data_IF_751199168761
#
_entry.id   IF_751199168761
#
_cell.length_a   1.000
_cell.length_b   1.000
_cell.length_c   1.000
_cell.angle_alpha   90.00
_cell.angle_beta   90.00
_cell.angle_gamma   90.00
#
_symmetry.space_group_name_H-M   'P 1'
#
loop_
_entity.id
_entity.type
_entity.pdbx_description
1 polymer ?
#
# COMPACT_ATOMS: atom_id res chain seq x y z
N UNK A 1 -18.22 7.17 -45.15
CA UNK A 1 -18.02 5.67 -45.16
C UNK A 1 -17.04 5.65 -44.07
N UNK A 2 -16.75 6.40 -43.54
CA UNK A 2 -15.62 6.30 -42.55
C UNK A 2 -15.63 6.16 -40.91
N UNK A 3 -16.90 6.30 -40.62
CA UNK A 3 -17.31 6.28 -39.38
C UNK A 3 -17.68 4.65 -39.19
N UNK A 4 -18.56 4.02 -39.82
CA UNK A 4 -18.98 2.65 -39.66
C UNK A 4 -17.81 1.71 -39.39
N UNK A 5 -16.77 1.92 -40.22
CA UNK A 5 -15.63 0.60 -39.90
C UNK A 5 -14.91 1.04 -38.63
N UNK A 6 -14.76 2.26 -38.41
CA UNK A 6 -14.00 2.30 -37.07
C UNK A 6 -14.74 1.88 -35.50
N UNK A 7 -16.21 1.63 -35.58
CA UNK A 7 -16.79 1.17 -34.98
C UNK A 7 -16.93 -0.28 -35.14
N UNK A 8 -16.68 -0.77 -36.12
CA UNK A 8 -16.88 -2.04 -36.05
C UNK A 8 -14.92 -2.80 -36.11
N UNK A 9 -14.43 -2.08 -36.44
CA UNK A 9 -12.99 -2.09 -35.86
C UNK A 9 -12.77 -2.20 -34.16
N UNK A 10 -13.27 -0.90 -33.27
CA UNK A 10 -13.46 -1.19 -32.25
C UNK A 10 -14.08 -2.04 -31.32
N UNK A 11 -15.66 -2.36 -31.99
CA UNK A 11 -16.11 -3.57 -31.15
C UNK A 11 -15.37 -4.70 -31.63
N UNK A 12 -14.41 -5.72 -32.45
CA UNK A 12 -13.65 -6.50 -33.05
C UNK A 12 -13.00 -6.53 -31.91
N UNK A 13 -11.97 -5.61 -32.15
CA UNK A 13 -11.06 -5.61 -30.35
C UNK A 13 -11.35 -5.80 -29.29
N UNK A 14 -12.80 -5.20 -28.62
CA UNK A 14 -13.36 -5.36 -27.78
C UNK A 14 -13.39 -7.12 -27.73
N UNK A 15 -14.55 -7.27 -28.20
CA UNK A 15 -14.73 -8.89 -28.24
C UNK A 15 -13.80 -9.68 -28.21
N UNK A 16 -12.28 -9.06 -29.16
CA UNK A 16 -10.98 -10.18 -29.01
C UNK A 16 -10.62 -9.91 -27.42
N UNK A 17 -10.48 -8.49 -26.76
CA UNK A 17 -9.87 -8.50 -25.83
C UNK A 17 -10.76 -8.88 -24.42
N UNK A 18 -12.17 -9.31 -24.68
CA UNK A 18 -13.09 -9.89 -24.17
C UNK A 18 -12.56 -11.75 -23.74
N UNK A 19 -12.67 -12.34 -25.20
CA UNK A 19 -12.65 -13.52 -25.10
C UNK A 19 -10.55 -14.05 -24.20
N UNK A 20 -9.86 -13.17 -24.95
CA UNK A 20 -8.57 -13.00 -24.03
C UNK A 20 -8.72 -13.08 -22.47
N UNK A 21 -9.30 -12.05 -22.28
CA UNK A 21 -9.84 -12.02 -21.10
C UNK A 21 -10.16 -13.22 -20.33
N UNK A 22 -11.48 -13.86 -21.18
CA UNK A 22 -11.50 -15.22 -20.55
C UNK A 22 -10.72 -16.29 -19.99
N UNK A 23 -10.08 -16.62 -21.71
CA UNK A 23 -9.33 -17.34 -21.79
C UNK A 23 -7.54 -17.61 -20.80
N UNK A 24 -7.16 -16.05 -20.90
CA UNK A 24 -6.62 -15.82 -19.72
C UNK A 24 -6.75 -16.26 -18.05
N UNK A 25 -8.05 -15.86 -17.48
CA UNK A 25 -8.80 -16.14 -16.61
C UNK A 25 -8.95 -17.49 -15.88
N UNK A 26 -9.46 -18.28 -17.39
CA UNK A 26 -9.29 -19.57 -16.72
C UNK A 26 -7.81 -20.16 -16.94
N UNK A 27 -7.36 -19.84 -17.66
CA UNK A 27 -5.57 -20.71 -17.74
C UNK A 27 -5.72 -20.13 -16.02
N UNK A 28 -5.59 -19.03 -15.42
CA UNK A 28 -4.76 -18.50 -14.46
C UNK A 28 -5.91 -19.46 -13.17
N UNK A 29 -6.97 -19.75 -13.17
CA UNK A 29 -8.08 -20.19 -12.50
C UNK A 29 -6.81 -22.08 -12.06
N UNK A 30 -6.77 -22.56 -13.17
CA UNK A 30 -6.38 -23.94 -12.60
C UNK A 30 -4.56 -24.12 -12.38
N UNK A 31 -4.12 -22.68 -12.67
CA UNK A 31 -2.80 -22.61 -11.79
C UNK A 31 -2.76 -22.00 -10.13
N UNK A 32 -4.14 -21.30 -9.98
CA UNK A 32 -4.25 -21.10 -8.29
C UNK A 32 -4.57 -22.19 -7.28
N UNK A 33 -5.18 -23.25 -7.90
CA UNK A 33 -5.72 -24.79 -7.29
C UNK A 33 -4.60 -24.97 -5.91
N UNK A 34 -3.52 -25.18 -6.42
CA UNK A 34 -1.82 -25.68 -5.77
C UNK A 34 -1.22 -24.78 -5.32
N UNK A 35 -1.88 -23.23 -4.71
CA UNK A 35 -1.37 -22.43 -3.99
C UNK A 35 -2.33 -21.96 -2.90
N UNK A 36 -2.32 -22.57 -1.84
CA UNK A 36 -2.62 -22.54 -0.26
C UNK A 36 -2.00 -21.09 0.42
N UNK A 37 -2.73 -20.56 1.05
CA UNK A 37 -2.29 -19.55 2.32
C UNK A 37 -2.32 -20.61 3.24
N UNK A 38 -1.30 -20.40 4.14
CA UNK A 38 -0.69 -20.61 5.26
C UNK A 38 -1.95 -20.30 6.23
N UNK A 39 -2.40 -19.32 6.37
CA UNK A 39 -3.67 -18.20 6.96
C UNK A 39 -4.93 -19.08 6.62
N UNK A 40 -5.22 -20.14 5.18
CA UNK A 40 -5.87 -20.25 5.22
C UNK A 40 -7.39 -19.39 4.26
N UNK A 41 -6.49 -18.35 3.86
CA UNK A 41 -6.89 -17.43 2.60
C UNK A 41 -7.20 -18.21 1.80
N UNK A 42 -8.33 -18.10 1.23
CA UNK A 42 -8.89 -18.61 -0.55
C UNK A 42 -7.44 -17.72 -1.84
N UNK A 43 -6.71 -18.28 -2.47
CA UNK A 43 -5.96 -17.66 -3.22
C UNK A 43 -6.74 -16.49 -3.88
N UNK A 44 -6.45 -15.35 -3.94
CA UNK A 44 -7.39 -14.01 -4.85
C UNK A 44 -7.44 -14.47 -6.71
N UNK A 45 -8.48 -14.39 -7.12
CA UNK A 45 -8.55 -14.93 -8.26
C UNK A 45 -7.41 -14.04 -9.64
N UNK A 46 -7.72 -12.57 -9.12
CA UNK A 46 -6.62 -12.02 -10.36
C UNK A 46 -5.50 -11.64 -9.75
N UNK A 47 -4.79 -12.22 -9.04
CA UNK A 47 -3.39 -11.91 -7.77
C UNK A 47 -2.83 -11.85 -9.19
N UNK A 48 -2.48 -12.81 -9.83
CA UNK A 48 -1.71 -13.44 -10.73
C UNK A 48 -1.95 -12.65 -12.27
N UNK A 49 -2.78 -11.93 -12.00
CA UNK A 49 -2.90 -11.09 -13.35
C UNK A 49 -1.69 -10.03 -13.66
N UNK A 50 -1.85 -9.65 -15.04
CA UNK A 50 -0.56 -9.30 -15.76
C UNK A 50 0.14 -7.67 -15.35
N UNK A 51 -1.64 -7.05 -15.08
CA UNK A 51 -1.60 -5.38 -14.63
C UNK A 51 -0.90 -5.46 -13.31
N UNK A 52 -1.25 -6.47 -12.25
CA UNK A 52 -1.19 -6.43 -10.94
C UNK A 52 -1.22 -4.93 -10.09
N UNK A 53 -2.91 -4.63 -10.48
CA UNK A 53 -2.79 -3.29 -9.96
C UNK A 53 -4.55 -3.41 -9.07
N UNK A 54 -4.97 -2.40 -8.10
CA UNK A 54 -6.01 -1.84 -7.52
C UNK A 54 -7.05 -2.56 -8.62
N UNK A 55 -7.33 -2.99 -9.38
CA UNK A 55 -8.90 -2.66 -10.05
C UNK A 55 -8.74 -4.21 -9.83
N UNK A 56 -7.96 -4.89 -10.70
CA UNK A 56 -7.94 -6.55 -10.46
C UNK A 56 -7.94 -7.27 -9.15
N UNK A 57 -7.61 -6.37 -8.01
CA UNK A 57 -7.59 -6.79 -6.33
C UNK A 57 -8.97 -6.60 -5.89
N UNK A 58 -9.69 -5.53 -6.52
CA UNK A 58 -11.24 -5.16 -5.95
C UNK A 58 -11.99 -6.24 -6.84
N UNK A 59 -11.43 -6.83 -7.68
CA UNK A 59 -12.63 -7.55 -8.64
C UNK A 59 -12.72 -9.22 -7.98
N UNK A 60 -11.63 -9.71 -7.35
CA UNK A 60 -11.19 -10.44 -6.83
C UNK A 60 -11.66 -10.74 -5.56
N UNK A 61 -11.58 -9.51 -4.58
CA UNK A 61 -12.74 -9.54 -3.62
C UNK A 61 -13.99 -9.26 -3.88
N UNK A 62 -14.56 -8.68 -4.99
CA UNK A 62 -16.22 -8.72 -5.12
C UNK A 62 -16.75 -10.10 -5.14
N UNK A 63 -15.54 -11.22 -5.97
CA UNK A 63 -15.96 -12.49 -5.96
C UNK A 63 -15.83 -13.33 -4.78
N UNK A 64 -14.96 -12.59 -4.27
CA UNK A 64 -14.10 -13.88 -2.60
C UNK A 64 -15.19 -13.31 -1.37
N UNK A 65 -15.46 -12.47 -1.50
CA UNK A 65 -15.73 -11.72 -0.07
C UNK A 65 -17.06 -12.43 0.46
N UNK A 66 -17.98 -12.87 -0.38
CA UNK A 66 -19.16 -12.97 -0.37
C UNK A 66 -20.31 -11.69 -0.01
N UNK A 67 -19.58 -10.53 -0.23
CA UNK A 67 -20.52 -9.31 -0.32
C UNK A 67 -21.54 -8.97 -0.83
N UNK A 68 -22.11 -9.65 -1.80
CA UNK A 68 -23.37 -9.84 -2.28
C UNK A 68 -23.69 -8.36 -3.38
N UNK A 69 -22.79 -7.94 -3.54
CA UNK A 69 -22.71 -6.62 -4.31
C UNK A 69 -23.34 -5.47 -3.23
N UNK A 70 -23.02 -5.80 -2.26
CA UNK A 70 -23.33 -5.14 -0.48
C UNK A 70 -21.96 -4.35 -0.03
N UNK A 71 -22.18 -3.67 0.92
CA UNK A 71 -20.65 -3.58 2.16
C UNK A 71 -20.88 -4.50 3.20
N UNK A 72 -19.45 -5.57 3.42
CA UNK A 72 -19.78 -6.78 4.42
C UNK A 72 -18.88 -5.96 5.58
N UNK A 73 -19.20 -6.16 7.12
CA UNK A 73 -18.26 -5.57 7.75
C UNK A 73 -18.63 -6.61 8.82
N UNK A 74 -17.77 -7.49 9.32
CA UNK A 74 -17.95 -8.98 9.87
C UNK A 74 -18.63 -9.75 9.34
N UNK A 75 -19.81 -10.56 9.90
CA UNK A 75 -20.71 -11.43 9.26
C UNK A 75 -21.83 -10.70 9.26
N UNK A 76 -21.76 -9.49 8.65
CA UNK A 76 -23.44 -8.83 7.71
C UNK A 76 -22.74 -7.92 6.80
N UNK A 77 -23.89 -7.52 6.49
CA UNK A 77 -24.01 -7.11 5.17
C UNK A 77 -25.15 -5.71 5.25
N UNK A 78 -24.31 -4.40 4.53
CA UNK A 78 -24.94 -3.28 4.73
C UNK A 78 -25.04 -2.21 3.13
N UNK A 79 -26.25 -1.63 3.11
CA UNK A 79 -26.43 -0.67 1.89
C UNK A 79 -26.16 0.18 2.57
N UNK A 80 -24.52 1.23 2.26
CA UNK A 80 -24.53 2.72 1.98
C UNK A 80 -24.79 3.29 1.34
N UNK A 81 -25.72 3.06 0.08
CA UNK A 81 -25.55 3.55 -1.53
C UNK A 81 -25.83 5.15 -1.18
N UNK A 82 -26.79 5.20 -0.20
CA UNK A 82 -27.25 7.16 0.22
C UNK A 82 -26.12 7.59 0.94
N UNK A 83 -25.69 6.90 2.21
CA UNK A 83 -24.35 7.93 3.07
C UNK A 83 -23.33 7.49 2.60
N UNK A 84 -22.88 7.39 0.93
CA UNK A 84 -21.63 7.25 0.56
C UNK A 84 -20.77 8.77 0.32
N UNK A 85 -21.91 9.37 -0.11
CA UNK A 85 -21.05 11.05 -0.34
C UNK A 85 -21.52 11.68 1.19
N UNK A 86 -21.97 11.50 2.05
CA UNK A 86 -21.68 11.98 3.88
C UNK A 86 -20.77 11.11 4.53
N UNK A 87 -19.88 10.20 3.88
CA UNK A 87 -18.78 9.54 4.60
C UNK A 87 -17.97 11.20 4.81
N UNK A 88 -17.70 11.10 6.00
CA UNK A 88 -16.22 11.80 6.51
C UNK A 88 -14.97 11.45 6.03
N UNK A 89 -15.03 10.48 6.23
CA UNK A 89 -13.37 10.01 5.22
C UNK A 89 -13.32 10.23 3.52
N UNK A 90 -14.48 10.62 2.93
CA UNK A 90 -14.44 10.78 1.73
C UNK A 90 -15.42 9.80 1.26
N UNK A 91 -16.08 10.04 -0.17
CA UNK A 91 -16.78 9.19 -1.02
C UNK A 91 -16.61 7.73 -1.83
N UNK A 92 -14.87 8.09 -2.13
CA UNK A 92 -14.00 7.42 -2.60
C UNK A 92 -14.17 5.82 -2.08
N UNK A 93 -13.69 5.56 -1.12
CA UNK A 93 -13.47 4.41 0.40
C UNK A 93 -14.85 3.97 -0.22
N UNK A 94 -16.00 3.89 -0.07
CA UNK A 94 -17.00 3.20 0.23
C UNK A 94 -17.30 3.16 -1.50
N UNK A 95 -16.99 4.01 -2.70
CA UNK A 95 -17.27 3.80 -4.18
C UNK A 95 -16.17 2.38 -4.46
N UNK A 96 -15.12 2.20 -4.14
CA UNK A 96 -14.54 1.82 -4.39
C UNK A 96 -14.28 0.12 -4.12
N UNK A 97 -14.68 0.35 -2.82
CA UNK A 97 -15.02 -0.88 -2.06
C UNK A 97 -16.52 -1.53 -2.19
N UNK A 98 -17.17 -0.89 -2.90
CA UNK A 98 -18.72 -1.56 -3.18
C UNK A 98 -18.80 -3.00 -3.51
N UNK A 99 -19.65 -3.86 -2.81
CA UNK A 99 -19.36 -5.58 -3.39
C UNK A 99 -18.44 -6.32 -2.12
N UNK A 100 -17.03 -5.91 -1.95
CA UNK A 100 -16.41 -6.24 -0.78
C UNK A 100 -16.60 -7.00 0.87
N UNK A 101 -15.95 -7.44 1.52
CA UNK A 101 -15.51 -6.90 2.78
C UNK A 101 -14.93 -6.38 2.88
N UNK A 102 -15.12 -5.25 3.95
CA UNK A 102 -14.40 -4.25 4.52
C UNK A 102 -14.07 -4.32 5.79
N UNK A 103 -14.09 -5.12 6.39
CA UNK A 103 -14.18 -5.56 8.20
C UNK A 103 -12.62 -4.93 8.06
N UNK A 104 -11.34 -5.38 8.19
CA UNK A 104 -10.61 -4.96 8.34
C UNK A 104 -10.25 -3.35 7.82
N UNK A 105 -10.73 -2.74 6.91
CA UNK A 105 -10.80 -1.68 6.77
C UNK A 105 -11.63 -0.61 7.70
N UNK A 106 -12.94 -0.98 8.08
CA UNK A 106 -13.68 -0.48 9.04
C UNK A 106 -12.90 -0.48 10.53
N UNK A 107 -12.24 -1.49 10.58
CA UNK A 107 -11.80 -1.24 12.01
C UNK A 107 -10.43 -0.60 11.94
N UNK A 108 -9.84 -0.82 11.72
CA UNK A 108 -8.42 -0.06 11.20
C UNK A 108 -8.73 1.87 10.73
N UNK A 109 -9.38 1.93 10.09
CA UNK A 109 -9.62 3.34 9.89
C UNK A 109 -10.66 4.40 10.50
N UNK A 110 -11.48 2.97 11.41
CA UNK A 110 -12.75 3.95 12.59
C UNK A 110 -11.81 3.93 14.00
N UNK A 111 -10.84 4.85 14.57
CA UNK A 111 -10.44 5.07 15.79
C UNK A 111 -11.73 4.89 16.92
N UNK A 112 -13.02 6.12 16.71
CA UNK A 112 -13.38 5.64 17.64
C UNK A 112 -15.24 4.70 17.75
N UNK A 113 -15.62 4.93 18.32
CA UNK A 113 -16.98 3.68 18.57
C UNK A 113 -18.30 4.68 17.46
N UNK A 114 -18.15 5.63 17.18
CA UNK A 114 -19.69 6.18 16.75
C UNK A 114 -19.87 5.76 15.29
N UNK A 115 -18.59 5.53 14.13
CA UNK A 115 -19.28 4.87 13.34
C UNK A 115 -20.19 3.49 13.18
N UNK A 116 -19.73 2.85 14.61
CA UNK A 116 -20.32 1.59 14.82
C UNK A 116 -21.89 1.35 15.56
N UNK A 117 -22.01 2.53 16.05
CA UNK A 117 -23.20 3.17 16.61
C UNK A 117 -24.82 3.62 15.42
N UNK A 118 -23.79 3.80 14.26
CA UNK A 118 -24.61 4.35 13.18
C UNK A 118 -24.86 2.97 12.08
N UNK A 119 -23.85 1.86 12.29
CA UNK A 119 -24.23 0.39 11.46
C UNK A 119 -25.27 -0.24 11.30
N UNK A 120 -26.25 0.05 12.59
CA UNK A 120 -27.52 -0.66 12.73
C UNK A 120 -28.80 -0.14 11.85
N UNK A 121 -28.50 1.01 11.28
CA UNK A 121 -29.65 1.89 10.52
C UNK A 121 -29.34 1.81 8.99
N UNK A 122 -27.89 0.70 8.88
CA UNK A 122 -27.61 0.36 7.14
C UNK A 122 -27.50 -0.84 7.31
N UNK A 123 -28.00 -2.47 8.30
CA UNK A 123 -28.36 -3.22 8.13
C UNK A 123 -29.40 -3.63 7.28
N UNK A 124 -28.88 -5.12 6.27
CA UNK A 124 -29.47 -5.41 5.52
C UNK A 124 -29.90 -6.53 5.71
N UNK A 125 -29.16 -7.36 6.52
CA UNK A 125 -29.17 -8.99 7.03
C UNK A 125 -27.94 -9.48 6.89
N UNK A 126 -28.04 -10.74 7.63
CA UNK A 126 -26.62 -11.44 8.15
C UNK A 126 -25.80 -12.03 6.76
N UNK A 127 -24.81 -12.38 6.37
CA UNK A 127 -23.89 -13.54 5.49
C UNK A 127 -24.14 -14.68 5.48
N UNK A 128 -24.55 -15.28 4.24
CA UNK A 128 -25.02 -16.65 4.12
C UNK A 128 -23.45 -17.33 4.22
N UNK A 129 -22.46 -16.81 3.80
CA UNK A 129 -20.77 -17.70 4.02
C UNK A 129 -19.91 -17.00 5.11
N UNK A 130 -19.01 -18.23 5.38
CA UNK A 130 -17.81 -17.65 6.16
C UNK A 130 -17.16 -16.48 5.29
N UNK A 131 -16.30 -15.61 6.84
CA UNK A 131 -15.22 -14.44 5.51
C UNK A 131 -14.24 -15.34 5.31
N UNK A 132 -13.41 -14.92 4.14
CA UNK A 132 -12.57 -15.06 3.49
C UNK A 132 -11.41 -14.14 4.33
N UNK A 133 -11.50 -13.97 5.46
CA UNK A 133 -10.35 -13.49 6.29
C UNK A 133 -10.14 -14.41 7.32
N UNK A 134 -9.33 -14.76 8.52
CA UNK A 134 -8.72 -15.75 9.44
C UNK A 134 -8.69 -14.68 10.90
N UNK A 135 -8.55 -12.97 10.27
CA UNK A 135 -8.75 -12.04 11.04
C UNK A 135 -9.59 -11.86 12.54
N UNK A 136 -9.14 -11.71 13.41
CA UNK A 136 -10.51 -11.96 14.71
C UNK A 136 -10.32 -10.13 15.26
N UNK A 137 -11.45 -9.62 15.46
CA UNK A 137 -11.91 -8.33 16.06
C UNK A 137 -12.08 -8.01 17.06
N UNK A 138 -11.92 -9.50 18.33
CA UNK A 138 -12.87 -9.80 19.41
C UNK A 138 -12.36 -8.30 20.73
N UNK A 139 -14.06 -8.06 21.33
CA UNK A 139 -14.02 -6.68 21.97
C UNK A 139 -13.13 -6.58 23.20
N UNK A 140 -12.57 -7.89 23.58
CA UNK A 140 -11.24 -7.92 24.80
C UNK A 140 -9.98 -8.67 23.89
N UNK A 141 -9.94 -8.50 22.58
CA UNK A 141 -8.47 -8.46 21.95
C UNK A 141 -7.81 -7.70 22.41
N UNK A 142 -6.69 -8.18 21.67
CA UNK A 142 -5.22 -7.26 21.66
C UNK A 142 -5.41 -5.76 20.98
N UNK A 143 -6.74 -5.99 19.55
CA UNK A 143 -6.22 -4.65 18.68
C UNK A 143 -7.64 -3.61 19.47
N UNK A 144 -8.32 -3.83 19.71
CA UNK A 144 -9.42 -3.49 20.30
C UNK A 144 -9.41 -2.98 21.18
N UNK A 145 -8.40 -3.63 22.54
CA UNK A 145 -8.01 -2.74 23.87
C UNK A 145 -7.38 -1.81 23.12
N UNK A 146 -6.20 -1.94 22.53
CA UNK A 146 -5.06 -0.52 21.82
C UNK A 146 -5.73 0.21 22.11
N UNK A 147 -6.82 0.10 20.53
CA UNK A 147 -7.87 1.30 20.09
C UNK A 147 -8.53 2.10 20.78
N UNK A 148 -9.40 1.76 21.53
CA UNK A 148 -9.51 1.97 23.42
C UNK A 148 -8.93 3.16 23.69
N UNK A 149 -7.78 2.65 24.50
CA UNK A 149 -6.41 3.18 24.88
C UNK A 149 -5.80 4.36 23.97
N UNK A 150 -5.64 4.08 22.69
CA UNK A 150 -5.31 5.42 21.77
C UNK A 150 -6.32 6.51 21.63
N UNK A 151 -7.83 5.60 21.49
CA UNK A 151 -8.34 6.82 21.22
C UNK A 151 -8.93 7.54 22.56
N UNK A 152 -8.65 7.44 23.94
CA UNK A 152 -8.53 7.94 24.88
C UNK A 152 -7.20 9.08 24.90
N UNK A 153 -6.50 8.41 24.72
CA UNK A 153 -5.02 9.20 24.67
C UNK A 153 -4.61 10.37 23.78
N UNK A 154 -5.74 10.44 22.53
CA UNK A 154 -5.54 11.23 21.27
C UNK A 154 -6.38 12.79 21.98
N UNK A 155 -7.27 12.42 22.82
CA UNK A 155 -8.12 13.42 23.33
C UNK A 155 -7.29 14.51 24.06
N UNK A 156 -6.42 13.97 24.82
CA UNK A 156 -5.39 14.61 25.42
C UNK A 156 -3.94 15.29 24.58
N UNK A 157 -3.76 15.16 23.46
CA UNK A 157 -2.88 15.28 22.91
C UNK A 157 -2.87 16.66 22.01
N UNK A 158 -2.16 17.48 21.55
CA UNK A 158 -1.92 18.80 21.05
C UNK A 158 -2.66 18.93 19.92
N UNK A 159 -3.36 19.37 19.30
CA UNK A 159 -4.07 19.35 18.01
C UNK A 159 -3.16 19.68 17.16
N UNK A 160 -2.41 20.74 17.22
CA UNK A 160 -0.90 21.06 16.49
C UNK A 160 0.02 19.99 15.56
N UNK A 161 -0.23 18.82 16.41
CA UNK A 161 1.05 17.43 16.10
C UNK A 161 1.09 17.05 14.63
N UNK A 162 -0.15 17.42 13.38
CA UNK A 162 -0.21 17.51 12.14
C UNK A 162 0.63 18.71 11.92
N UNK A 163 0.49 19.48 12.22
CA UNK A 163 1.08 20.81 11.99
C UNK A 163 2.15 20.52 10.74
N UNK A 164 3.51 20.17 11.72
CA UNK A 164 4.62 19.60 11.96
C UNK A 164 4.73 18.74 10.50
N UNK A 165 3.98 17.50 9.99
CA UNK A 165 3.77 16.87 9.09
C UNK A 165 3.26 17.71 7.75
N UNK A 166 2.17 18.48 7.45
CA UNK A 166 1.58 19.58 6.84
C UNK A 166 3.15 20.49 6.28
N UNK A 167 3.92 21.27 7.18
CA UNK A 167 4.71 22.49 6.60
C UNK A 167 6.18 21.46 6.33
N UNK A 168 6.19 20.63 6.78
CA UNK A 168 7.47 19.93 6.09
C UNK A 168 7.16 19.23 4.73
N UNK A 169 6.28 18.49 4.82
CA UNK A 169 5.58 18.05 3.22
C UNK A 169 5.48 18.57 1.99
N UNK A 170 4.98 20.34 2.60
CA UNK A 170 5.10 21.49 1.84
C UNK A 170 6.19 21.80 0.87
N UNK A 171 7.30 22.10 2.08
CA UNK A 171 8.45 22.44 2.18
C UNK A 171 9.51 21.48 1.11
N UNK A 172 9.04 20.20 1.35
CA UNK A 172 9.85 18.86 0.58
C UNK A 172 9.39 19.33 -0.81
N UNK A 173 7.42 19.75 -1.19
CA UNK A 173 7.31 19.66 -2.95
C UNK A 173 8.36 20.92 -3.18
N UNK A 174 8.13 22.09 -2.28
CA UNK A 174 8.75 23.46 -2.66
C UNK A 174 10.22 23.12 -3.37
N UNK A 175 10.88 22.57 -2.47
CA UNK A 175 12.33 21.84 -2.18
C UNK A 175 12.58 21.14 -3.90
N UNK A 176 11.54 20.08 -3.97
CA UNK A 176 11.83 19.29 -5.50
C UNK A 176 11.47 20.14 -6.31
N UNK A 177 10.65 20.93 -6.43
CA UNK A 177 10.59 21.68 -8.14
C UNK A 177 11.71 22.89 -8.04
N UNK A 178 12.00 23.78 -7.21
CA UNK A 178 13.20 24.06 -6.90
C UNK A 178 14.40 23.93 -7.25
N UNK A 179 14.76 22.60 -6.83
CA UNK A 179 15.47 21.88 -7.34
C UNK A 179 15.93 21.08 -8.71
N UNK A 180 14.69 20.50 -9.30
CA UNK A 180 14.42 20.26 -10.13
C UNK A 180 14.65 21.39 -11.50
N UNK A 181 14.17 23.09 -11.55
CA UNK A 181 14.25 23.96 -12.07
C UNK A 181 16.25 24.48 -12.01
N UNK A 182 16.37 24.53 -10.67
CA UNK A 182 18.10 24.59 -10.83
C UNK A 182 18.84 23.74 -11.78
N UNK A 183 18.44 22.16 -11.28
CA UNK A 183 18.83 21.13 -12.29
C UNK A 183 18.95 21.43 -13.26
N UNK A 184 18.06 22.08 -14.06
CA UNK A 184 17.83 22.39 -15.37
C UNK A 184 18.91 23.86 -15.28
N UNK A 185 18.67 24.76 -14.82
CA UNK A 185 19.50 26.09 -15.35
C UNK A 185 20.89 25.58 -14.98
N UNK A 186 21.38 24.88 -14.29
CA UNK A 186 22.89 24.89 -13.61
C UNK A 186 23.63 23.50 -14.73
N UNK A 187 22.08 22.95 -15.65
CA UNK A 187 22.46 21.89 -16.50
C UNK A 187 23.04 20.66 -15.29
N UNK A 188 23.22 20.34 -14.33
CA UNK A 188 23.75 19.48 -13.15
C UNK A 188 23.18 18.40 -13.06
N UNK A 189 23.19 17.13 -13.53
CA UNK A 189 22.78 15.63 -13.15
C UNK A 189 22.79 15.91 -11.49
N UNK A 190 24.15 15.95 -10.84
CA UNK A 190 23.87 15.76 -8.97
C UNK A 190 22.98 17.00 -8.92
N UNK A 191 22.55 17.94 -8.85
CA UNK A 191 21.41 18.38 -8.28
C UNK A 191 19.79 17.88 -8.94
N UNK A 192 19.60 17.13 -10.50
CA UNK A 192 18.81 16.43 -10.62
C UNK A 192 18.61 15.41 -9.63
N UNK A 193 19.91 14.63 -9.26
CA UNK A 193 19.89 13.70 -8.25
C UNK A 193 18.92 14.25 -7.06
N UNK A 194 19.42 15.32 -6.53
CA UNK A 194 19.11 15.78 -5.32
C UNK A 194 17.56 16.47 -5.62
N UNK A 195 17.15 16.56 -6.62
CA UNK A 195 15.64 16.96 -6.81
C UNK A 195 14.74 15.25 -6.94
N UNK A 196 15.70 14.67 -7.58
CA UNK A 196 14.88 12.93 -7.07
C UNK A 196 15.08 12.17 -6.12
N UNK A 197 15.90 12.79 -4.97
CA UNK A 197 16.08 12.62 -4.22
C UNK A 197 14.62 13.06 -2.91
N UNK A 198 14.51 14.23 -2.58
CA UNK A 198 13.61 14.92 -2.51
C UNK A 198 12.00 14.55 -3.25
N UNK A 199 12.00 14.69 -4.00
CA UNK A 199 10.36 13.98 -4.52
C UNK A 199 10.57 12.51 -3.88
N UNK A 200 11.11 11.57 -3.89
CA UNK A 200 11.05 10.61 -3.51
C UNK A 200 10.66 10.71 -1.91
N UNK A 201 11.20 11.66 -0.93
CA UNK A 201 10.97 12.15 0.21
C UNK A 201 9.59 12.89 0.17
N UNK A 202 9.44 13.69 -0.41
CA UNK A 202 8.07 14.23 -0.72
C UNK A 202 6.80 13.06 -1.12
N UNK A 203 7.00 11.89 -1.70
CA UNK A 203 6.17 11.33 -1.90
C UNK A 203 5.78 9.91 -1.03
N UNK A 204 6.78 9.73 -0.15
CA UNK A 204 6.60 9.11 1.12
C UNK A 204 5.98 9.95 2.00
N UNK A 205 6.48 11.10 2.39
CA UNK A 205 5.76 12.15 3.37
C UNK A 205 4.21 12.28 2.97
N UNK A 206 4.04 12.17 1.79
CA UNK A 206 2.85 12.68 1.38
C UNK A 206 1.45 11.39 1.55
N UNK A 207 2.15 10.17 1.70
CA UNK A 207 1.37 8.72 1.87
C UNK A 207 0.35 9.03 3.41
N UNK A 208 1.20 9.86 4.62
CA UNK A 208 0.24 9.93 5.31
C UNK A 208 -1.29 10.66 4.87
N UNK A 209 -0.99 11.57 3.87
CA UNK A 209 -2.11 12.34 3.73
C UNK A 209 -3.51 11.39 2.91
N UNK A 210 -3.08 10.37 2.19
CA UNK A 210 -3.98 9.23 1.20
C UNK A 210 -4.50 8.76 2.46
N UNK A 211 -4.63 8.43 3.36
CA UNK A 211 -4.94 7.69 4.56
C UNK A 211 -5.79 8.35 4.89
N UNK A 212 -5.88 9.82 5.36
CA UNK A 212 -6.64 10.16 5.84
C UNK A 212 -7.79 11.07 5.01
N UNK A 213 -8.68 11.83 5.82
CA UNK A 213 -9.70 12.47 4.82
C UNK A 213 -9.07 12.98 3.49
N UNK A 214 -10.10 13.32 2.50
CA UNK A 214 -9.39 14.00 1.34
C UNK A 214 -8.82 15.10 1.57
N UNK A 215 -7.67 15.39 1.23
CA UNK A 215 -6.79 16.89 1.11
C UNK A 215 -5.88 16.67 -0.41
N UNK A 216 -5.52 18.17 -0.52
CA UNK A 216 -4.79 18.39 -1.73
C UNK A 216 -3.66 17.64 -1.32
N UNK A 217 -2.75 17.53 -0.17
CA UNK A 217 -1.71 16.80 -0.24
C UNK A 217 -1.33 15.39 -0.72
N UNK A 218 -2.65 14.65 -0.79
CA UNK A 218 -2.71 13.78 -1.14
C UNK A 218 -1.75 13.16 -2.78
N UNK A 219 -2.13 14.65 -3.81
CA UNK A 219 -2.05 14.77 -4.92
C UNK A 219 -0.82 15.11 -4.97
N UNK A 220 0.55 15.31 -3.82
CA UNK A 220 1.83 15.33 -3.89
C UNK A 220 2.51 13.95 -4.54
N UNK A 221 2.18 13.10 -4.13
CA UNK A 221 2.57 11.26 -4.40
C UNK A 221 2.49 11.67 -5.57
N UNK A 222 1.04 12.67 -6.52
CA UNK A 222 0.95 12.06 -7.95
C UNK A 222 2.33 12.44 -9.28
N UNK A 223 3.37 13.53 -8.54
CA UNK A 223 4.48 14.05 -9.38
C UNK A 223 5.38 12.47 -9.73
N UNK A 224 5.42 11.34 -8.45
CA UNK A 224 6.18 10.76 -8.62
C UNK A 224 5.47 9.55 -10.35
N UNK A 225 4.64 9.94 -11.10
CA UNK A 225 4.02 9.25 -11.55
C UNK A 225 3.06 8.05 -11.73
N UNK A 226 3.31 7.49 -9.79
CA UNK A 226 2.08 6.55 -9.61
C UNK A 226 1.24 7.42 -8.95
N UNK A 227 0.02 6.91 -9.07
CA UNK A 227 -1.40 7.58 -8.58
C UNK A 227 -1.92 7.28 -7.05
N UNK A 228 -2.42 8.43 -6.53
CA UNK A 228 -2.32 8.11 -5.20
C UNK A 228 -3.75 7.58 -4.94
N UNK A 229 -4.71 7.75 -5.95
CA UNK A 229 -5.88 6.55 -6.24
C UNK A 229 -5.39 5.03 -5.81
N UNK A 230 -4.95 4.86 -6.55
CA UNK A 230 -4.27 3.43 -7.28
C UNK A 230 -3.22 2.90 -5.43
N UNK A 231 -2.65 3.83 -5.03
CA UNK A 231 -2.19 3.57 -3.99
C UNK A 231 -2.79 3.45 -2.61
N UNK A 232 -4.24 4.00 -2.67
CA UNK A 232 -5.50 3.66 -1.33
C UNK A 232 -5.56 2.50 -2.19
N UNK A 233 -5.45 1.70 -3.07
CA UNK A 233 -6.17 0.60 -3.09
C UNK A 233 -4.94 -0.29 -3.19
N UNK A 234 -3.86 -0.47 -3.03
CA UNK A 234 -2.59 -1.42 -3.50
C UNK A 234 -1.67 -1.15 -2.00
N UNK A 235 -1.83 0.21 -1.08
CA UNK A 235 -1.22 0.27 -0.30
C UNK A 235 -2.23 0.84 1.24
N UNK A 236 -3.15 0.88 1.17
CA UNK A 236 -3.99 1.47 2.27
C UNK A 236 -4.74 0.03 2.21
N UNK A 237 -5.97 -0.36 1.51
CA UNK A 237 -6.53 -1.64 1.84
C UNK A 237 -6.14 -2.78 1.20
N UNK A 238 -5.15 -3.08 0.19
CA UNK A 238 -4.51 -4.34 0.21
C UNK A 238 -3.10 -4.63 1.13
N UNK A 239 -2.03 -3.88 1.32
CA UNK A 239 -0.72 -3.83 1.87
C UNK A 239 -1.20 -3.90 3.56
N UNK A 240 -2.20 -2.70 4.26
CA UNK A 240 -2.13 -2.42 5.28
C UNK A 240 -2.76 -3.34 5.85
N UNK A 241 -4.01 -3.63 5.30
CA UNK A 241 -4.89 -4.54 5.62
C UNK A 241 -4.61 -6.15 6.15
N UNK A 242 -3.77 -6.74 5.05
CA UNK A 242 -3.15 -8.05 4.88
C UNK A 242 -1.72 -8.17 4.25
N UNK A 243 -0.66 -7.31 5.41
CA UNK A 243 0.56 -7.11 4.78
C UNK A 243 1.32 -8.60 4.83
N UNK A 244 2.11 -8.83 3.68
CA UNK A 244 2.84 -9.69 3.39
C UNK A 244 1.90 -11.50 3.67
N UNK A 245 0.64 -11.16 2.75
CA UNK A 245 -0.01 -12.26 2.73
C UNK A 245 -0.40 -12.41 0.90
N UNK A 246 -1.15 -13.60 0.55
CA UNK A 246 -1.57 -13.55 -1.02
C UNK A 246 -2.67 -12.30 -1.61
N UNK A 247 -3.12 -11.58 -0.40
CA UNK A 247 -3.60 -10.45 -1.01
C UNK A 247 -3.02 -9.40 -0.92
N UNK A 248 -1.80 -9.29 -0.25
CA UNK A 248 -1.28 -7.86 -0.19
C UNK A 248 -0.53 -7.72 -2.05
N UNK A 249 -0.71 -6.60 -2.53
CA UNK A 249 -0.56 -5.73 -3.60
C UNK A 249 0.87 -5.50 -3.33
N UNK A 250 1.83 -4.95 -2.69
CA UNK A 250 3.13 -4.91 -2.78
C UNK A 250 3.94 -5.80 -2.62
N UNK A 251 3.53 -7.56 -2.40
CA UNK A 251 3.88 -8.80 -2.53
C UNK A 251 3.87 -8.67 -3.82
N UNK A 252 2.91 -8.74 -4.44
CA UNK A 252 2.38 -9.41 -6.12
C UNK A 252 2.74 -8.53 -7.07
N UNK A 253 2.78 -7.18 -7.13
CA UNK A 253 3.24 -6.12 -8.10
C UNK A 253 4.40 -6.34 -8.42
N UNK A 254 5.44 -6.44 -7.23
CA UNK A 254 7.17 -6.70 -7.63
C UNK A 254 7.23 -8.54 -8.26
N UNK A 255 6.43 -8.73 -8.24
CA UNK A 255 6.56 -10.83 -8.55
C UNK A 255 6.33 -10.73 -10.26
N UNK A 256 6.84 -11.33 -11.27
CA UNK A 256 8.27 -12.08 -10.93
C UNK A 256 9.83 -11.88 -10.40
N UNK A 257 9.60 -10.37 -10.34
CA UNK A 257 11.08 -9.87 -10.24
C UNK A 257 11.71 -10.15 -8.78
N UNK A 258 10.83 -9.54 -7.81
CA UNK A 258 11.23 -9.82 -6.16
C UNK A 258 10.34 -10.67 -6.04
N UNK A 259 10.75 -12.01 -4.72
CA UNK A 259 9.32 -12.77 -4.76
C UNK A 259 9.75 -13.30 -2.95
N UNK A 260 9.23 -12.73 -2.83
CA UNK A 260 9.46 -12.42 -0.68
C UNK A 260 8.77 -13.62 0.17
N UNK A 261 7.49 -14.33 -1.03
CA UNK A 261 6.48 -15.11 0.23
C UNK A 261 7.62 -16.60 -0.25
N UNK A 262 7.80 -17.39 0.89
CA UNK A 262 8.64 -18.44 1.24
C UNK A 262 8.19 -19.38 0.65
N UNK A 263 8.43 -19.71 -1.06
CA UNK A 263 7.95 -20.39 -2.10
C UNK A 263 9.16 -21.40 -2.29
N UNK A 264 9.01 -22.67 -3.17
CA UNK A 264 9.82 -22.65 -3.98
C UNK A 264 10.42 -21.97 -4.98
N UNK A 265 11.55 -21.45 -5.54
CA UNK A 265 11.94 -20.39 -5.92
C UNK A 265 13.56 -20.54 -6.43
N UNK A 266 13.68 -20.50 -7.56
CA UNK A 266 14.98 -20.60 -8.81
C UNK A 266 15.73 -19.61 -8.50
N UNK A 267 17.15 -19.60 -8.67
CA UNK A 267 18.35 -19.27 -7.88
C UNK A 267 18.40 -17.90 -8.63
N UNK A 268 17.92 -17.72 -10.01
CA UNK A 268 17.50 -15.93 -10.84
C UNK A 268 16.65 -15.56 -9.45
N UNK A 269 15.61 -15.76 -9.26
CA UNK A 269 14.87 -14.94 -8.17
C UNK A 269 15.39 -15.19 -6.69
N UNK A 270 16.30 -16.05 -6.64
CA UNK A 270 16.89 -16.08 -5.19
C UNK A 270 18.11 -14.98 -4.58
N UNK A 271 19.05 -15.20 -5.55
CA UNK A 271 20.74 -14.55 -5.61
C UNK A 271 20.83 -13.24 -6.79
N UNK A 272 20.15 -13.80 -7.80
CA UNK A 272 20.55 -12.81 -9.37
C UNK A 272 19.37 -11.48 -9.13
N UNK A 273 18.34 -11.77 -8.36
CA UNK A 273 17.72 -10.80 -7.06
C UNK A 273 18.94 -9.06 -6.57
N UNK A 274 19.43 -10.07 -6.19
CA UNK A 274 20.28 -8.55 -5.28
C UNK A 274 21.19 -7.94 -6.13
N UNK A 275 21.11 -8.74 -7.35
CA UNK A 275 22.38 -7.70 -8.15
C UNK A 275 21.02 -6.68 -9.42
N UNK A 276 19.86 -7.65 -9.63
CA UNK A 276 18.99 -6.25 -10.25
C UNK A 276 18.02 -6.08 -9.72
N UNK A 277 17.92 -5.87 -8.35
CA UNK A 277 17.09 -5.43 -7.44
C UNK A 277 16.87 -3.56 -8.30
N UNK A 278 18.28 -2.98 -8.14
CA UNK A 278 17.94 -1.59 -8.44
C UNK A 278 17.59 -1.24 -9.54
N UNK A 279 17.47 -2.17 -10.75
CA UNK A 279 17.19 -2.33 -11.87
C UNK A 279 15.16 -1.79 -11.63
N UNK A 280 15.26 -2.76 -10.77
CA UNK A 280 13.58 -3.22 -10.58
C UNK A 280 12.94 -1.90 -10.12
N UNK A 281 13.71 -1.47 -8.55
CA UNK A 281 13.42 -0.11 -8.51
C UNK A 281 13.55 1.15 -9.16
N UNK A 282 14.49 1.54 -10.33
CA UNK A 282 14.38 2.64 -11.22
C UNK A 282 13.74 2.75 -11.89
N UNK A 283 12.59 1.33 -12.20
CA UNK A 283 11.74 1.20 -13.31
C UNK A 283 10.16 1.23 -12.47
N UNK A 284 10.19 1.49 -11.21
CA UNK A 284 8.58 1.30 -10.34
C UNK A 284 8.09 2.39 -10.94
N UNK A 285 8.22 3.70 -10.81
CA UNK A 285 7.11 4.82 -11.40
C UNK A 285 6.59 4.65 -12.78
N UNK A 286 7.76 4.37 -13.45
CA UNK A 286 7.50 4.49 -14.71
C UNK A 286 6.38 3.30 -14.99
N UNK A 287 6.50 2.10 -14.71
CA UNK A 287 5.70 0.69 -14.13
C UNK A 287 4.11 1.35 -14.76
N UNK A 288 4.18 1.46 -12.77
CA UNK A 288 3.11 2.29 -12.47
C UNK A 288 2.05 2.97 -13.94
N UNK A 289 2.83 4.17 -14.01
CA UNK A 289 2.25 5.34 -15.00
C UNK A 289 1.66 4.50 -16.31
N UNK A 290 2.44 3.51 -16.90
CA UNK A 290 2.36 2.36 -17.96
C UNK A 290 0.81 2.03 -17.76
N UNK A 291 1.01 1.22 -16.59
CA UNK A 291 -0.17 0.37 -16.22
C UNK A 291 -1.80 1.07 -15.68
N UNK A 292 -0.83 2.63 -15.65
CA UNK A 292 -2.32 3.57 -15.33
C UNK A 292 -3.01 3.69 -16.41
N UNK A 293 -2.01 3.93 -17.68
CA UNK A 293 -2.76 4.67 -18.67
C UNK A 293 -3.45 3.25 -19.71
N UNK A 294 -3.05 1.97 -19.43
CA UNK A 294 -3.32 0.82 -20.18
C UNK A 294 -4.37 0.23 -19.05
N UNK A 295 -4.89 0.67 -18.19
CA UNK A 295 -5.90 0.42 -17.44
C UNK A 295 -7.36 1.40 -17.71
N UNK A 296 -6.68 3.12 -18.35
CA UNK A 296 -7.55 3.58 -18.47
C UNK A 296 -8.03 3.55 -19.90
N UNK A 297 -7.12 2.81 -20.69
CA UNK A 297 -7.43 2.83 -21.76
C UNK A 297 -8.32 1.66 -22.02
N UNK A 298 -8.23 0.22 -21.26
CA UNK A 298 -8.84 -0.87 -21.17
C UNK A 298 -10.40 -0.25 -20.51
N UNK A 299 -10.57 0.24 -19.70
CA UNK A 299 -11.86 0.54 -18.92
C UNK A 299 -12.56 1.69 -19.59
N UNK A 300 -11.89 2.36 -20.73
CA UNK A 300 -12.59 3.50 -21.35
C UNK A 300 -12.93 5.03 -20.39
N UNK A 301 -11.77 5.02 -19.44
CA UNK A 301 -12.01 5.53 -18.45
C UNK A 301 -11.39 7.37 -18.79
N UNK A 302 -11.91 7.90 -18.62
CA UNK A 302 -11.22 9.30 -18.72
C UNK A 302 -9.88 9.34 -17.96
N UNK A 303 -8.92 9.93 -18.92
CA UNK A 303 -7.25 10.51 -17.84
C UNK A 303 -7.56 11.31 -17.14
N UNK A 304 -7.36 10.82 -16.07
CA UNK A 304 -7.66 11.57 -14.96
C UNK A 304 -6.44 12.90 -14.95
N UNK A 305 -6.61 13.97 -14.58
CA UNK A 305 -5.93 15.25 -14.38
C UNK A 305 -4.92 15.36 -13.53
N UNK A 306 -4.60 14.23 -12.45
CA UNK A 306 -3.55 14.24 -12.14
C UNK A 306 -2.59 13.07 -12.57
N UNK A 307 -2.62 12.42 -13.71
CA UNK A 307 -1.39 11.80 -14.45
C UNK A 307 -0.95 13.07 -15.29
N UNK A 308 -1.23 14.52 -15.43
CA UNK A 308 -0.48 15.41 -16.14
C UNK A 308 0.76 16.15 -15.10
N UNK A 309 0.46 15.92 -14.18
CA UNK A 309 0.75 16.63 -12.83
C UNK A 309 2.63 16.14 -12.38
N UNK A 310 3.09 15.53 -12.63
CA UNK A 310 4.51 15.25 -13.26
C UNK A 310 4.70 15.81 -14.26
N UNK A 311 4.57 16.25 -15.68
CA UNK A 311 4.89 16.80 -16.65
C UNK A 311 4.68 18.39 -16.28
N UNK A 312 4.27 19.02 -15.24
CA UNK A 312 4.38 20.41 -14.53
C UNK A 312 5.50 20.89 -14.23
N UNK A 313 6.06 20.20 -14.11
CA UNK A 313 7.90 20.34 -13.32
C UNK A 313 8.51 20.49 -14.69
N UNK A 314 8.21 19.38 -15.47
CA UNK A 314 8.91 19.48 -16.62
C UNK A 314 8.38 20.56 -17.84
N UNK A 315 7.53 20.89 -17.28
CA UNK A 315 6.97 22.58 -18.37
C UNK A 315 7.45 23.62 -17.47
N UNK A 316 7.59 23.91 -16.11
CA UNK A 316 8.77 24.74 -15.43
C UNK A 316 9.80 25.24 -16.04
N UNK A 317 10.49 23.25 -15.76
CA UNK A 317 11.92 23.23 -16.58
C UNK A 317 12.35 24.14 -17.38
N UNK A 318 11.30 23.76 -18.88
CA UNK A 318 10.89 24.41 -20.13
C UNK A 318 11.07 25.80 -19.77
N UNK A 319 9.71 26.10 -18.84
CA UNK A 319 9.03 27.99 -18.93
C UNK A 319 10.29 28.75 -18.29
N UNK A 320 10.84 28.40 -17.22
CA UNK A 320 11.94 29.32 -16.76
C UNK A 320 12.94 28.88 -16.79
N UNK A 321 13.52 28.28 -17.64
CA UNK A 321 15.18 28.10 -18.12
C UNK A 321 14.70 28.44 -19.48
N UNK A 322 16.03 28.53 -19.90
CA UNK A 322 16.58 28.77 -21.65
C UNK A 322 17.45 27.43 -22.01
N UNK A 323 16.83 26.56 -21.48
CA UNK A 323 17.32 24.52 -22.05
C UNK A 323 15.99 24.71 -23.04
N UNK A 324 17.11 23.38 -23.93
CA UNK A 324 16.25 22.79 -25.13
C UNK A 324 15.00 22.11 -24.16
N UNK A 325 13.92 21.75 -24.64
CA UNK A 325 12.75 20.76 -24.76
C UNK A 325 13.51 19.22 -24.28
N UNK A 326 14.69 18.98 -25.05
CA UNK A 326 15.07 17.97 -25.18
C UNK A 326 16.12 17.86 -23.85
N UNK A 327 16.67 18.90 -23.72
CA UNK A 327 17.62 18.68 -22.41
C UNK A 327 16.93 18.30 -20.91
N UNK A 328 15.78 19.48 -20.84
CA UNK A 328 14.54 19.15 -19.67
C UNK A 328 14.30 18.14 -19.71
N UNK A 329 13.70 17.03 -20.75
CA UNK A 329 13.07 16.02 -20.65
C UNK A 329 14.13 15.18 -20.07
N UNK A 330 15.15 15.08 -20.75
CA UNK A 330 16.65 13.86 -19.88
C UNK A 330 16.61 14.18 -18.78
N UNK A 331 16.83 15.83 -18.00
CA UNK A 331 17.01 15.93 -16.66
C UNK A 331 15.56 15.68 -16.19
N UNK A 332 14.43 15.63 -16.75
CA UNK A 332 12.69 15.03 -16.18
C UNK A 332 12.84 13.29 -15.45
N UNK A 333 13.35 12.63 -16.63
CA UNK A 333 13.26 11.23 -16.19
C UNK A 333 14.67 10.52 -15.77
N UNK A 334 15.71 11.81 -15.78
CA UNK A 334 16.41 11.54 -14.30
C UNK A 334 16.21 11.51 -13.11
N UNK A 335 15.50 12.64 -12.94
CA UNK A 335 14.89 13.13 -11.70
C UNK A 335 14.08 11.74 -11.09
N UNK A 336 13.10 11.59 -12.30
CA UNK A 336 12.27 10.41 -12.37
C UNK A 336 12.82 8.93 -11.42
N UNK A 337 13.84 8.67 -12.35
CA UNK A 337 14.55 7.44 -11.96
C UNK A 337 15.62 7.59 -10.84
N UNK A 338 15.89 8.56 -10.31
CA UNK A 338 16.87 8.46 -9.10
C UNK A 338 15.73 8.54 -7.84
N UNK A 339 14.74 9.70 -8.29
CA UNK A 339 13.38 9.17 -7.20
C UNK A 339 12.56 7.58 -7.38
N UNK A 340 12.68 7.22 -7.95
CA UNK A 340 11.97 5.50 -7.96
C UNK A 340 13.18 4.66 -7.26
N UNK A 341 14.48 4.75 -7.57
CA UNK A 341 15.38 4.13 -7.06
C UNK A 341 15.17 4.43 -5.60
N UNK A 342 15.25 5.43 -4.87
CA UNK A 342 15.41 5.87 -3.53
C UNK A 342 14.22 5.59 -3.04
N UNK A 343 13.38 5.68 -3.44
CA UNK A 343 12.21 5.46 -2.91
C UNK A 343 11.43 3.68 -2.96
N UNK A 344 12.20 3.00 -4.20
CA UNK A 344 12.33 1.63 -3.80
C UNK A 344 13.30 1.07 -2.83
N UNK A 345 14.16 2.15 -2.24
CA UNK A 345 15.08 1.34 -1.29
C UNK A 345 14.42 1.90 -0.20
N UNK A 346 13.71 2.76 -0.49
CA UNK A 346 13.29 2.90 1.16
C UNK A 346 11.79 1.78 1.61
N UNK A 347 11.07 2.07 0.50
CA UNK A 347 9.82 1.22 0.68
C UNK A 347 10.13 -0.49 0.51
N UNK A 348 10.89 -0.77 0.02
CA UNK A 348 10.99 -2.70 0.12
C UNK A 348 11.64 -2.91 1.40
N UNK A 349 12.55 -1.71 1.90
CA UNK A 349 13.69 -2.12 3.00
C UNK A 349 12.73 -1.06 3.69
N UNK A 350 11.53 -1.10 4.42
CA UNK A 350 10.73 -0.25 5.28
C UNK A 350 10.91 -1.02 6.46
N UNK A 351 10.03 -2.04 6.52
CA UNK A 351 9.80 -2.71 7.88
C UNK A 351 8.95 -4.43 7.39
N UNK A 352 8.73 -4.89 6.25
CA UNK A 352 8.03 -5.55 5.67
C UNK A 352 8.77 -6.92 5.40
N UNK A 353 9.59 -6.54 4.76
CA UNK A 353 10.79 -7.83 4.71
C UNK A 353 11.90 -8.41 5.12
N UNK A 354 11.95 -9.20 5.98
CA UNK A 354 12.40 -9.63 7.23
C UNK A 354 12.56 -11.35 7.07
N UNK A 355 13.54 -12.55 7.06
CA UNK A 355 12.94 -13.75 7.40
C UNK A 355 12.48 -13.84 9.04
N UNK A 356 12.87 -13.61 10.06
CA UNK A 356 12.06 -13.43 11.29
C UNK A 356 10.44 -12.56 11.08
N UNK A 357 10.07 -11.80 10.34
CA UNK A 357 8.21 -12.04 9.97
C UNK A 357 7.80 -12.52 9.76
N UNK A 358 6.37 -12.45 9.54
CA UNK A 358 5.53 -13.14 8.93
C UNK A 358 5.18 -13.16 7.38
N UNK A 359 5.53 -13.91 6.43
CA UNK A 359 5.08 -14.00 5.12
C UNK A 359 4.23 -15.58 5.33
N UNK A 360 3.22 -15.16 4.14
CA UNK A 360 2.36 -16.36 3.70
C UNK A 360 2.90 -17.37 3.33
N UNK A 361 2.53 -18.36 3.78
CA UNK A 361 3.28 -19.71 3.85
C UNK A 361 4.05 -20.12 4.75
N UNK A 362 5.07 -19.29 5.75
CA UNK A 362 5.66 -19.19 6.96
C UNK A 362 4.09 -19.71 7.57
N UNK A 363 4.34 -21.00 8.85
CA UNK A 363 3.78 -21.20 10.13
C UNK A 363 2.71 -19.94 10.43
N UNK A 364 1.55 -19.88 10.24
CA UNK A 364 1.38 -19.07 11.12
C UNK A 364 0.87 -19.17 12.44
N UNK A 365 0.16 -18.20 13.68
CA UNK A 365 -0.08 -18.49 15.04
C UNK A 365 -1.13 -19.01 14.70
N UNK A 366 -1.63 -19.90 16.01
CA UNK A 366 -3.13 -20.47 15.98
C UNK A 366 -4.64 -19.79 15.65
N UNK A 367 -5.39 -20.27 14.92
CA UNK A 367 -6.48 -19.64 14.55
C UNK A 367 -7.49 -19.20 15.70
N UNK A 368 -7.31 -19.52 16.62
CA UNK A 368 -7.78 -18.76 17.94
C UNK A 368 -6.86 -17.54 18.94
N UNK A 369 -5.90 -17.49 18.33
CA UNK A 369 -4.87 -16.27 18.43
C UNK A 369 -4.79 -15.52 16.95
N UNK A 370 -5.43 -15.46 16.15
CA UNK A 370 -5.65 -14.66 15.09
C UNK A 370 -6.11 -12.99 15.10
N UNK A 371 -5.65 -12.47 16.28
CA UNK A 371 -6.24 -11.11 16.43
C UNK A 371 -5.41 -10.28 15.52
N UNK A 372 -5.83 -9.69 14.74
CA UNK A 372 -5.64 -8.36 13.43
C UNK A 372 -4.68 -7.82 14.16
N UNK A 373 -4.08 -7.09 15.18
CA UNK A 373 -3.37 -6.23 15.61
C UNK A 373 -2.49 -6.71 16.02
N UNK A 374 -1.93 -8.03 16.56
CA UNK A 374 -1.01 -9.43 16.70
C UNK A 374 -0.10 -9.41 15.32
N UNK A 375 -1.54 -9.54 14.41
CA UNK A 375 -0.64 -10.37 12.88
C UNK A 375 -0.16 -9.15 12.28
N UNK A 376 -0.36 -7.32 12.40
CA UNK A 376 0.23 -6.67 11.89
C UNK A 376 1.69 -6.25 13.04
N UNK A 377 2.03 -6.84 14.19
CA UNK A 377 3.11 -6.77 14.83
C UNK A 377 3.85 -7.73 14.41
N UNK A 378 3.45 -9.21 14.16
CA UNK A 378 4.46 -10.32 13.40
C UNK A 378 4.78 -10.27 12.08
N UNK A 379 4.06 -9.11 11.27
CA UNK A 379 4.61 -8.56 10.10
C UNK A 379 5.33 -7.65 9.47
N UNK A 380 5.25 -7.02 10.41
CA UNK A 380 6.41 -5.40 10.27
C UNK A 380 7.36 -5.41 11.13
N UNK A 381 8.44 -4.61 11.19
CA UNK A 381 9.00 -3.91 12.08
C UNK A 381 9.54 -2.71 12.56
N UNK A 382 9.64 -2.24 13.84
CA UNK A 382 9.98 -0.22 13.67
C UNK A 382 11.96 -0.19 13.67
N UNK A 383 12.53 0.69 12.77
CA UNK A 383 13.82 0.89 12.62
C UNK A 383 14.27 1.61 14.27
N UNK A 384 15.24 1.60 14.91
CA UNK A 384 14.68 2.74 15.94
C UNK A 384 15.93 3.68 15.68
N UNK A 385 16.51 3.45 14.64
CA UNK A 385 17.64 4.70 14.09
C UNK A 385 16.56 5.60 13.22
N UNK A 386 15.51 5.08 12.26
CA UNK A 386 14.54 6.47 12.15
C UNK A 386 13.57 6.45 12.67
N UNK A 387 12.87 6.12 13.85
CA UNK A 387 12.37 6.34 15.04
C UNK A 387 12.90 7.69 15.69
N UNK A 388 13.97 7.67 16.07
CA UNK A 388 14.76 8.81 16.74
C UNK A 388 14.39 10.09 16.05
N UNK A 389 13.98 10.40 15.00
CA UNK A 389 14.27 11.74 14.37
C UNK A 389 12.38 11.49 13.77
N UNK A 390 11.61 12.52 13.67
CA UNK A 390 10.56 12.98 13.18
C UNK A 390 10.51 13.35 11.89
N UNK A 391 11.66 14.11 11.22
CA UNK A 391 11.39 14.23 9.76
C UNK A 391 12.21 12.43 9.09
N UNK A 392 12.69 12.01 9.56
CA UNK A 392 12.80 10.41 9.67
C UNK A 392 11.79 9.33 9.18
N UNK A 393 11.05 9.66 10.23
CA UNK A 393 9.63 8.75 9.98
C UNK A 393 8.69 9.10 9.33
N UNK A 394 8.65 10.36 9.13
CA UNK A 394 7.48 11.12 8.05
C UNK A 394 8.03 10.45 6.69
N UNK A 395 9.94 10.56 6.20
CA UNK A 395 10.16 10.38 5.29
C UNK A 395 10.55 9.43 4.93
N UNK A 396 10.69 8.28 5.65
CA UNK A 396 11.46 7.11 5.57
C UNK A 396 9.99 5.66 5.95
N UNK A 397 8.94 6.12 6.64
CA UNK A 397 8.16 5.25 7.07
C UNK A 397 8.06 4.68 8.26
N UNK A 398 8.70 5.39 8.90
CA UNK A 398 9.26 5.14 10.29
C UNK A 398 7.95 5.19 11.80
N UNK A 399 7.92 4.56 12.40
CA UNK A 399 6.82 4.53 14.14
C UNK A 399 5.94 3.31 12.37
N UNK A 400 6.32 2.74 11.79
CA UNK A 400 5.40 1.24 11.11
C UNK A 400 4.61 0.92 11.60
N UNK A 401 4.78 -0.10 12.53
CA UNK A 401 3.86 -1.01 13.16
C UNK A 401 2.62 -0.08 13.68
N UNK A 402 2.80 1.16 14.45
CA UNK A 402 1.81 1.81 14.87
C UNK A 402 0.92 2.36 13.50
N UNK A 403 1.24 2.70 12.63
CA UNK A 403 1.24 3.52 11.10
C UNK A 403 0.49 2.23 10.63
N UNK A 404 0.86 1.14 10.94
CA UNK A 404 -0.06 -0.20 10.41
C UNK A 404 -1.32 -0.33 11.11
N UNK A 405 -1.25 -0.35 12.19
CA UNK A 405 -2.50 -0.64 13.14
C UNK A 405 -3.40 0.49 13.34
N UNK A 406 -3.18 1.75 12.98
CA UNK A 406 -3.60 2.99 12.98
C UNK A 406 -3.43 3.60 11.63
N UNK A 407 -3.61 3.63 10.27
CA UNK A 407 -2.70 4.27 9.45
C UNK A 407 -3.75 6.15 9.03
N UNK A 408 -4.33 5.87 9.81
CA UNK A 408 -5.35 7.03 9.66
C UNK A 408 -4.91 8.37 10.60
N UNK A 409 -4.38 8.00 11.34
CA UNK A 409 -4.08 9.29 12.59
C UNK A 409 -2.43 9.55 12.12
N UNK A 410 -2.11 10.90 11.78
CA UNK A 410 -0.95 11.25 10.89
C UNK A 410 0.30 11.00 12.15
N UNK A 411 0.97 11.41 10.87
CA UNK A 411 2.77 10.40 11.81
C UNK A 411 3.31 11.54 12.70
N UNK A 412 2.36 12.85 13.30
CA UNK A 412 2.65 13.83 14.04
C UNK A 412 2.56 13.66 15.53
N UNK A 413 1.49 12.49 15.58
CA UNK A 413 0.95 11.84 16.63
C UNK A 413 1.60 10.81 17.37
N UNK A 414 1.70 9.62 16.48
CA UNK A 414 2.59 8.05 16.58
C UNK A 414 2.85 7.86 17.58
N UNK A 415 4.20 9.01 17.80
CA UNK A 415 5.37 8.98 18.96
C UNK A 415 4.56 8.56 20.33
N UNK A 416 3.79 9.82 20.26
CA UNK A 416 2.74 9.75 21.66
C UNK A 416 2.19 8.55 21.69
N UNK A 417 1.74 7.59 20.78
CA UNK A 417 1.02 6.21 21.09
C UNK A 417 1.62 4.98 21.75
N UNK A 418 3.01 5.02 21.75
CA UNK A 418 4.09 3.59 22.48
C UNK A 418 3.77 3.70 23.66
N UNK A 419 3.92 4.77 24.81
CA UNK A 419 3.61 3.76 25.54
C UNK A 419 1.63 3.25 25.88
N UNK A 420 1.08 3.47 25.31
CA UNK A 420 -0.56 2.34 25.26
C UNK A 420 -0.23 1.60 24.44
N UNK A 421 0.54 1.62 23.50
CA UNK A 421 0.71 0.09 23.08
C UNK A 421 1.78 -0.87 23.58
N UNK A 422 3.26 0.00 24.30
CA UNK A 422 3.77 -1.18 25.16
C UNK A 422 3.41 -1.91 26.43
N UNK A 423 2.12 -1.10 26.95
CA UNK A 423 0.84 -1.32 28.19
C UNK A 423 0.55 -2.15 27.48
N UNK A 424 -0.13 -2.39 26.59
CA UNK A 424 -1.04 -3.53 25.88
C UNK A 424 -0.04 -4.77 25.52
N UNK A 425 1.16 -4.70 25.04
CA UNK A 425 1.75 -5.71 24.36
C UNK A 425 2.27 -6.41 25.78
N UNK A 426 2.54 -5.60 26.98
CA UNK A 426 2.87 -6.24 28.46
C UNK A 426 1.59 -7.26 28.65
N UNK A 427 0.42 -6.83 28.55
CA UNK A 427 -1.03 -7.26 29.24
C UNK A 427 -1.30 -8.68 28.13
N UNK A 428 -0.71 -8.96 26.74
CA UNK A 428 -1.04 -9.83 25.86
C UNK A 428 0.09 -11.06 25.82
N UNK A 429 1.09 -10.79 26.67
CA UNK A 429 2.52 -11.15 26.36
C UNK A 429 3.16 -11.29 25.23
N UNK A 430 3.19 -10.38 24.79
CA UNK A 430 3.57 -9.89 23.23
C UNK A 430 5.32 -9.09 23.01
N UNK A 431 5.69 -10.15 22.42
CA UNK A 431 7.45 -9.38 22.76
C UNK A 431 6.94 -8.46 21.67
N UNK A 432 7.15 -7.47 21.95
CA UNK A 432 8.07 -6.30 20.81
C UNK A 432 9.07 -5.98 20.35
N UNK A 433 10.03 -6.04 19.44
CA UNK A 433 11.25 -6.01 19.26
C UNK A 433 11.60 -4.70 18.32
N UNK A 434 12.57 -3.87 18.25
CA UNK A 434 12.82 -2.83 16.92
C UNK A 434 14.20 -3.44 16.58
N UNK A 435 14.36 -3.27 15.16
CA UNK A 435 15.32 -3.58 14.73
C UNK A 435 16.37 -2.42 14.08
N UNK A 436 17.44 -2.35 13.07
CA UNK A 436 17.98 -1.02 12.13
C UNK A 436 17.99 -1.21 11.35
N UNK A 437 17.62 0.28 9.81
CA UNK A 437 17.81 -0.05 8.87
C UNK A 437 18.68 -1.04 8.10
N UNK A 438 19.54 -0.99 8.51
CA UNK A 438 20.94 -1.64 7.98
C UNK A 438 20.25 -3.37 8.04
N UNK A 439 19.90 -4.34 8.88
CA UNK A 439 19.70 -5.32 9.34
C UNK A 439 18.18 -5.70 8.72
N UNK A 440 17.73 -4.68 8.49
CA UNK A 440 16.44 -4.88 7.38
C UNK A 440 16.53 -5.36 6.60
N UNK A 441 17.75 -3.90 5.75
CA UNK A 441 18.34 -4.61 4.08
C UNK A 441 18.82 -5.52 4.34
N UNK A 442 19.33 -6.18 5.21
CA UNK A 442 20.07 -7.61 5.29
C UNK A 442 18.85 -8.59 4.88
N UNK A 443 18.24 -8.51 5.75
CA UNK A 443 16.91 -9.03 5.62
C UNK A 443 16.03 -9.26 4.68
N UNK A 444 15.97 -8.36 4.14
CA UNK A 444 15.19 -8.34 2.60
C UNK A 444 15.64 -8.87 1.83
N UNK A 445 16.98 -9.11 1.59
CA UNK A 445 17.72 -9.88 0.50
C UNK A 445 17.93 -11.34 1.23
N UNK A 446 18.09 -11.88 2.71
CA UNK A 446 17.87 -13.12 2.87
C UNK A 446 16.43 -13.41 3.05
N UNK A 447 15.55 -12.70 2.67
CA UNK A 447 13.84 -13.06 2.67
C UNK A 447 13.69 -13.45 1.15
N UNK A 448 14.59 -12.52 0.25
CA UNK A 448 14.18 -13.28 -1.67
C UNK A 448 15.10 -14.68 -1.45
N UNK A 449 16.10 -14.79 -0.68
CA UNK A 449 17.09 -15.84 -0.76
C UNK A 449 15.77 -17.41 -0.24
N UNK A 450 15.19 -16.97 1.02
CA UNK A 450 14.45 -17.94 1.60
C UNK A 450 13.57 -18.39 0.41
N UNK A 451 13.65 -20.37 0.86
CA UNK A 451 12.73 -20.78 -0.21
C UNK A 451 11.71 -21.66 0.88
N UNK A 452 11.96 -21.85 2.02
CA UNK A 452 11.38 -22.51 2.96
C UNK A 452 10.36 -22.04 3.64
N UNK A 453 9.14 -22.28 3.76
CA UNK A 453 8.70 -21.71 5.38
C UNK A 453 9.83 -21.81 6.85
N UNK A 454 9.14 -20.74 7.50
CA UNK A 454 9.96 -21.04 8.79
C UNK A 454 8.73 -21.90 9.59
N UNK A 455 9.55 -22.53 10.16
CA UNK A 455 8.59 -23.57 10.80
C UNK A 455 7.91 -23.30 12.34
N UNK A 456 8.25 -21.97 12.59
CA UNK A 456 7.55 -21.88 14.15
C UNK A 456 6.85 -19.90 13.60
N UNK A 457 5.92 -19.73 14.05
CA UNK A 457 5.39 -18.39 14.31
C UNK A 457 6.20 -17.40 14.84
N UNK A 458 6.18 -16.01 13.88
CA UNK A 458 6.92 -15.12 14.59
C UNK A 458 6.97 -15.02 16.62
N UNK A 459 7.81 -14.41 17.36
CA UNK A 459 7.68 -14.01 18.99
C UNK A 459 7.57 -15.71 19.64
N UNK A 460 7.67 -16.87 18.85
CA UNK A 460 8.10 -18.36 19.83
C UNK A 460 9.68 -18.31 20.23
N UNK A 461 9.83 -18.42 21.60
CA UNK A 461 10.29 -19.11 21.95
C UNK A 461 11.18 -20.08 21.67
N UNK A 462 11.90 -20.72 21.10
CA UNK A 462 12.48 -21.81 20.88
C UNK A 462 12.54 -22.38 22.04
N UNK A 463 12.48 -23.90 22.78
CA UNK A 463 13.22 -24.49 23.73
C UNK A 463 14.42 -24.70 23.72
N UNK A 464 15.08 -23.84 24.50
CA UNK A 464 16.73 -24.00 24.12
C UNK A 464 16.89 -25.21 24.92
#
# INVERSE_FOLDING_TARGET
MNGLHIEHLTSIVQNEISSLKQLYQQKQYDKSLDKLSSLGIKYPKFRDHPLHNGHMWLESKRIDDGAEGLWRIHDQLYDFSDFVHDHPGGKDWLRLTKGTDITEAFESHHISAVPSTLLPQYLVRDAKVPRNSPFTFNENGFYNLLKRKIYEKLKTLPKTSSDRSKHITDFLLISYIGFAILAAYFRSFAIGGVAGIVLALTAIAAHNFFHQRDNFRMYYFDFTMMRHKEWRISHALSHHLYTNTVYDLEISALEPFLQYLPTEKSLIFRFASWIYSPIVYAFVYIAFYLKAIIQSLILGEKIPLSLLLPFTVLGAMIAFTNESVIFCTIMFFWIIITSSIYFGIVGVNAAHHHPDIFHDGDTPRPKDQMDWGIFQIDAVRDRKDINSSYFLVLTNFGDHTLHHLFPTIDHGYLQYLYPEFFETCQEFGIRYETTTQLELVKGQYRQLAKHKPNPFPPGHIQPT
#
